data_IF_043268234036
#
_entry.id   IF_043268234036
#
_cell.length_a   1.000
_cell.length_b   1.000
_cell.length_c   1.000
_cell.angle_alpha   90.00
_cell.angle_beta   90.00
_cell.angle_gamma   90.00
#
_symmetry.space_group_name_H-M   'P 1'
#
loop_
_entity.id
_entity.type
_entity.pdbx_description
1 polymer ?
#
# COMPACT_ATOMS: atom_id res chain seq x y z
N UNK A 1 4.25 10.37 -10.32
CA UNK A 1 4.32 9.28 -9.53
C UNK A 1 5.25 9.41 -8.60
N UNK A 2 6.82 9.36 -8.87
CA UNK A 2 7.75 9.47 -7.93
C UNK A 2 7.77 10.63 -6.73
N UNK A 3 6.87 11.27 -6.46
CA UNK A 3 6.19 12.29 -5.41
C UNK A 3 5.27 11.54 -4.47
N UNK A 4 3.86 10.80 -5.26
CA UNK A 4 3.43 10.03 -4.58
C UNK A 4 4.38 8.97 -3.64
N UNK A 5 5.75 8.25 -4.21
CA UNK A 5 5.92 7.35 -3.70
C UNK A 5 6.67 7.34 -2.54
N UNK A 6 7.34 8.61 -3.03
CA UNK A 6 8.35 9.16 -1.82
C UNK A 6 7.61 9.63 -0.64
N UNK A 7 6.17 10.50 -0.51
CA UNK A 7 5.31 10.56 0.43
C UNK A 7 4.81 9.57 1.12
N UNK A 8 4.59 8.38 0.38
CA UNK A 8 3.98 7.31 1.52
C UNK A 8 5.43 6.21 1.77
N UNK A 9 6.32 6.55 0.93
CA UNK A 9 8.10 5.75 1.78
C UNK A 9 7.89 6.69 3.43
N UNK A 10 8.25 8.21 3.62
CA UNK A 10 8.27 9.04 4.46
C UNK A 10 6.82 8.59 5.46
N UNK A 11 5.87 8.46 5.03
CA UNK A 11 4.72 8.50 6.06
C UNK A 11 4.71 7.08 6.42
N UNK A 12 4.59 5.49 5.99
CA UNK A 12 5.11 4.25 6.52
C UNK A 12 6.68 4.74 7.10
N UNK A 13 7.60 5.26 7.44
CA UNK A 13 8.79 5.02 7.64
C UNK A 13 8.45 6.09 8.90
N UNK A 14 7.82 7.18 9.14
CA UNK A 14 7.20 8.40 10.35
C UNK A 14 6.18 7.21 11.29
N UNK A 15 5.43 6.44 10.37
CA UNK A 15 4.59 6.02 10.99
C UNK A 15 5.28 4.57 12.23
N UNK A 16 6.24 3.97 11.58
CA UNK A 16 6.98 2.93 11.85
C UNK A 16 8.19 3.91 13.34
N UNK A 17 8.54 4.49 12.86
CA UNK A 17 9.41 4.96 14.28
C UNK A 17 8.33 5.98 15.17
N UNK A 18 7.38 6.74 14.85
CA UNK A 18 6.59 6.67 16.16
C UNK A 18 5.44 5.56 16.81
N UNK A 19 5.99 4.76 16.20
CA UNK A 19 5.08 3.43 16.99
C UNK A 19 3.94 3.77 16.90
N UNK A 20 3.29 4.47 15.68
CA UNK A 20 1.57 4.59 14.99
C UNK A 20 1.47 3.50 14.76
N UNK A 21 -0.18 3.55 15.20
CA UNK A 21 -1.35 2.41 14.42
C UNK A 21 -0.38 1.76 13.57
N UNK A 22 -0.42 0.19 13.54
CA UNK A 22 0.01 -0.60 12.48
C UNK A 22 -0.92 -0.50 11.33
N UNK A 23 -2.29 0.10 11.56
CA UNK A 23 -3.28 -0.15 10.39
C UNK A 23 -2.73 1.20 9.75
N UNK A 24 -2.13 2.04 9.88
CA UNK A 24 -1.58 2.78 8.86
C UNK A 24 -0.62 2.60 8.03
N UNK A 25 0.81 2.04 8.30
CA UNK A 25 1.47 0.91 7.74
C UNK A 25 1.12 0.51 6.33
N UNK A 26 0.15 -0.07 6.83
CA UNK A 26 -1.41 -1.22 5.87
C UNK A 26 -2.09 -0.15 4.88
N UNK A 27 -2.59 0.43 5.58
CA UNK A 27 -4.14 1.94 4.57
C UNK A 27 -3.16 2.87 3.76
N UNK A 28 -1.69 3.17 4.21
CA UNK A 28 -0.93 4.37 3.61
C UNK A 28 -0.86 3.29 1.78
N UNK A 29 -0.20 2.24 1.79
CA UNK A 29 -0.07 1.77 0.55
C UNK A 29 -0.93 1.50 -0.61
N UNK A 30 -2.20 1.03 0.43
CA UNK A 30 -3.27 0.46 -0.51
C UNK A 30 -3.92 1.92 -1.01
N UNK A 31 -4.04 3.06 -0.24
CA UNK A 31 -4.39 4.49 -0.35
C UNK A 31 -3.74 4.81 -1.27
N UNK A 32 -1.94 4.58 -1.62
CA UNK A 32 -1.41 4.95 -2.45
C UNK A 32 -1.64 4.62 -3.87
N UNK A 33 -2.17 3.46 -3.62
CA UNK A 33 -2.52 2.33 -5.04
C UNK A 33 -3.55 2.92 -5.49
N UNK A 34 -4.74 3.46 -4.95
CA UNK A 34 -5.71 3.31 -5.43
C UNK A 34 -5.37 5.24 -6.30
N UNK A 35 -5.18 6.03 -5.49
CA UNK A 35 -4.50 7.43 -5.65
C UNK A 35 -3.48 7.05 -7.08
N UNK A 36 -2.55 6.11 -7.82
CA UNK A 36 -1.87 6.00 -8.71
C UNK A 36 -2.73 5.66 -9.91
N UNK A 37 -3.98 4.21 -9.24
CA UNK A 37 -4.47 3.97 -9.96
C UNK A 37 -5.74 4.97 -10.78
N UNK A 38 -6.21 6.09 -9.98
CA UNK A 38 -6.97 7.20 -10.72
C UNK A 38 -6.27 7.99 -11.62
N UNK A 39 -5.06 8.34 -11.45
CA UNK A 39 -3.98 8.80 -11.95
C UNK A 39 -4.15 8.46 -13.37
N UNK A 40 -3.25 7.28 -12.88
CA UNK A 40 -3.21 6.38 -14.62
C UNK A 40 -4.30 6.10 -15.67
N UNK A 41 -5.69 6.17 -14.72
CA UNK A 41 -7.09 5.82 -15.58
C UNK A 41 -7.39 6.64 -16.15
N UNK A 42 -7.63 7.92 -15.22
CA UNK A 42 -8.17 9.33 -15.58
C UNK A 42 -7.13 10.23 -16.11
N UNK A 43 -5.99 10.11 -16.15
CA UNK A 43 -4.78 11.22 -16.82
C UNK A 43 -4.19 10.72 -17.93
N UNK A 44 -3.65 9.64 -17.84
CA UNK A 44 -3.14 9.02 -18.53
C UNK A 44 -3.58 8.65 -19.38
N UNK A 45 -4.76 8.32 -19.72
CA UNK A 45 -5.76 7.42 -20.50
C UNK A 45 -4.89 6.08 -20.61
N UNK A 46 -4.95 5.53 -19.81
CA UNK A 46 -4.21 3.91 -19.69
C UNK A 46 -5.80 3.03 -19.57
N UNK A 47 -5.23 1.62 -20.34
CA UNK A 47 -6.97 0.63 -20.18
C UNK A 47 -6.94 0.13 -18.60
N UNK A 48 -7.92 0.19 -18.34
CA UNK A 48 -8.25 -0.56 -17.33
C UNK A 48 -7.33 -1.42 -16.56
N UNK A 49 -7.08 -2.16 -17.41
CA UNK A 49 -6.55 -3.46 -17.17
C UNK A 49 -4.71 -3.00 -16.84
N UNK A 50 -4.27 -2.24 -17.93
CA UNK A 50 -2.84 -1.89 -17.95
C UNK A 50 -2.58 -0.81 -16.24
N UNK A 51 -3.77 0.28 -16.16
CA UNK A 51 -3.41 1.51 -14.82
C UNK A 51 -3.47 0.21 -14.04
N UNK A 52 -4.26 -1.21 -13.88
CA UNK A 52 -4.43 -1.45 -12.64
C UNK A 52 -3.28 -2.28 -12.18
N UNK A 53 -2.83 -3.03 -13.31
CA UNK A 53 -1.61 -3.32 -12.52
C UNK A 53 -0.48 -2.87 -12.48
N UNK A 54 -0.09 -1.43 -13.51
CA UNK A 54 1.08 -0.77 -12.65
C UNK A 54 0.68 0.25 -11.55
N UNK A 55 -0.65 0.50 -10.85
CA UNK A 55 -0.29 1.10 -9.60
C UNK A 55 -0.67 0.19 -8.57
N UNK A 56 -1.11 -1.22 -8.88
CA UNK A 56 -0.46 -2.31 -7.44
C UNK A 56 0.44 -2.84 -7.88
N UNK A 57 1.74 -2.22 -6.92
CA UNK A 57 2.67 -3.23 -6.77
C UNK A 57 2.29 -4.51 -6.12
N UNK A 58 2.31 -5.73 -6.75
CA UNK A 58 1.96 -7.23 -6.40
C UNK A 58 2.75 -7.21 -4.79
N UNK A 59 3.91 -6.88 -4.97
CA UNK A 59 4.65 -6.74 -3.57
C UNK A 59 4.12 -6.19 -2.18
N UNK A 60 3.28 -5.43 -2.13
CA UNK A 60 2.30 -4.49 -1.38
C UNK A 60 1.49 -5.38 -0.90
N UNK A 61 0.69 -5.88 -2.09
CA UNK A 61 -0.30 -7.00 -2.10
C UNK A 61 -0.41 -8.50 -1.06
N UNK A 62 0.98 -8.78 -1.60
CA UNK A 62 1.75 -10.19 -0.91
C UNK A 62 2.43 -9.41 0.23
N UNK A 63 2.57 -8.26 0.57
CA UNK A 63 2.83 -7.83 2.44
C UNK A 63 1.85 -8.17 3.61
N UNK A 64 0.79 -7.40 3.07
CA UNK A 64 -0.48 -7.28 3.06
C UNK A 64 -1.00 -9.12 3.66
N UNK A 65 -1.00 -9.70 2.73
CA UNK A 65 -1.40 -11.20 2.88
C UNK A 65 -0.42 -11.79 3.95
N UNK A 66 0.67 -11.44 3.82
CA UNK A 66 1.91 -12.40 4.28
C UNK A 66 1.60 -11.93 5.82
N UNK A 67 1.44 -10.44 6.19
CA UNK A 67 1.25 -10.31 7.45
C UNK A 67 -0.34 -10.29 8.77
N UNK A 68 -1.38 -10.43 7.07
CA UNK A 68 -2.04 -10.87 7.79
C UNK A 68 -2.36 -12.13 8.15
N UNK A 69 -1.54 -13.28 7.72
CA UNK A 69 -1.48 -14.55 8.04
C UNK A 69 -0.57 -14.50 9.53
N UNK A 70 0.49 -13.66 9.57
CA UNK A 70 1.45 -13.43 10.81
C UNK A 70 0.74 -12.98 11.99
N UNK A 71 -0.41 -11.53 11.53
CA UNK A 71 -1.10 -11.23 12.94
C UNK A 71 -2.24 -12.32 13.53
N UNK A 72 -2.90 -12.97 12.48
CA UNK A 72 -3.97 -14.17 12.66
C UNK A 72 -3.23 -15.36 13.65
N UNK A 73 -2.29 -15.71 13.02
CA UNK A 73 -1.22 -16.98 13.96
C UNK A 73 -0.86 -16.14 15.38
N UNK A 74 -0.20 -14.53 15.60
CA UNK A 74 0.08 -14.43 17.02
C UNK A 74 -1.16 -14.76 18.09
N UNK A 75 -2.31 -13.93 17.44
CA UNK A 75 -3.45 -14.32 18.10
C UNK A 75 -4.24 -15.78 18.67
N UNK A 76 -3.46 -16.62 18.41
CA UNK A 76 -4.01 -18.12 18.38
C UNK A 76 -3.21 -18.48 19.62
N UNK A 77 -2.03 -17.80 19.78
CA UNK A 77 -0.57 -18.36 21.06
C UNK A 77 -0.88 -17.87 22.22
N UNK A 78 -1.85 -16.60 22.06
CA UNK A 78 -2.46 -16.46 23.41
C UNK A 78 -3.86 -16.59 23.87
#
# INVERSE_FOLDING_TARGET
>A
MLVITLLTVFLIMYSIIFNKSFSIVVIAPIVQSIILFIIRYFWLQMTFKSALVHSFDLFTIAMVIAYGFYRLGKRKNH
#
